data_IF_597394693268
#
_entry.id   IF_597394693268
#
_cell.length_a   1.000
_cell.length_b   1.000
_cell.length_c   1.000
_cell.angle_alpha   90.00
_cell.angle_beta   90.00
_cell.angle_gamma   90.00
#
_symmetry.space_group_name_H-M   'P 1'
#
loop_
_entity.id
_entity.type
_entity.pdbx_description
1 polymer ?
#
# COMPACT_ATOMS: atom_id res chain seq x y z
N UNK A 1 -3.54 -3.21 -8.65
CA UNK A 1 -4.03 -2.57 -10.00
C UNK A 1 -3.18 -0.96 -10.03
N UNK A 2 -2.20 -0.37 -9.25
CA UNK A 2 -1.73 0.69 -9.88
C UNK A 2 -0.59 0.30 -10.85
N UNK A 3 0.25 -0.57 -11.03
CA UNK A 3 1.44 -0.95 -11.88
C UNK A 3 0.34 -1.07 -13.31
N UNK A 4 -0.80 -1.75 -13.47
CA UNK A 4 -1.06 -1.43 -14.47
C UNK A 4 -1.85 -0.05 -15.05
N UNK A 5 -1.59 0.93 -13.81
CA UNK A 5 -2.21 1.91 -14.83
C UNK A 5 -1.19 3.46 -14.93
N UNK A 6 0.02 2.38 -15.22
CA UNK A 6 1.18 3.48 -14.98
C UNK A 6 1.42 3.98 -16.44
N UNK A 7 0.54 4.59 -16.80
CA UNK A 7 0.45 5.06 -18.55
C UNK A 7 0.45 6.87 -18.53
N UNK A 8 1.23 7.23 -19.18
CA UNK A 8 1.15 8.97 -19.56
C UNK A 8 -0.05 9.39 -19.20
N UNK A 9 -1.38 9.34 -19.58
CA UNK A 9 -2.53 9.69 -19.84
C UNK A 9 -3.15 9.64 -18.55
N UNK A 10 -2.78 7.75 -17.43
CA UNK A 10 -3.18 7.76 -15.72
C UNK A 10 -3.06 9.55 -14.92
N UNK A 11 -1.46 9.40 -15.10
CA UNK A 11 -1.00 10.79 -14.18
C UNK A 11 -1.45 12.13 -15.17
N UNK A 12 -1.45 12.15 -16.15
CA UNK A 12 -2.34 13.58 -16.92
C UNK A 12 -3.45 13.56 -16.51
N UNK A 13 -4.18 12.60 -16.06
CA UNK A 13 -5.63 13.02 -15.51
C UNK A 13 -5.78 13.29 -14.09
N UNK A 14 -4.61 12.24 -13.59
CA UNK A 14 -4.71 12.74 -11.96
C UNK A 14 -4.38 14.19 -12.06
N UNK A 15 -3.26 14.48 -12.15
CA UNK A 15 -2.74 15.93 -12.75
C UNK A 15 -4.07 16.64 -12.92
N UNK A 16 -4.78 16.75 -13.76
CA UNK A 16 -6.44 17.52 -14.18
C UNK A 16 -7.06 17.42 -13.00
N UNK A 17 -7.37 16.54 -11.99
CA UNK A 17 -8.39 16.32 -11.05
C UNK A 17 -7.85 16.66 -9.70
N UNK A 18 -6.34 16.96 -9.91
CA UNK A 18 -5.99 16.88 -8.63
C UNK A 18 -5.86 15.83 -7.32
N UNK A 19 -5.40 14.59 -8.55
CA UNK A 19 -5.81 13.49 -7.33
C UNK A 19 -4.60 13.03 -7.02
N UNK A 20 -4.33 12.84 -5.80
CA UNK A 20 -2.79 12.07 -5.48
C UNK A 20 -2.46 10.60 -5.75
N UNK A 21 -1.45 10.26 -6.45
CA UNK A 21 -1.10 9.32 -6.89
C UNK A 21 0.48 8.73 -6.36
N UNK A 22 0.94 7.37 -5.92
CA UNK A 22 1.90 6.64 -5.82
C UNK A 22 2.73 6.18 -6.89
N UNK A 23 3.55 6.39 -6.86
CA UNK A 23 4.78 5.81 -8.44
C UNK A 23 5.21 4.72 -7.75
N UNK A 24 4.06 3.09 -7.82
CA UNK A 24 4.75 2.08 -7.18
C UNK A 24 4.79 0.67 -8.38
N UNK A 25 6.13 0.22 -8.29
CA UNK A 25 6.35 -0.46 -8.99
C UNK A 25 5.66 -1.84 -9.13
N UNK A 26 5.76 -2.83 -10.22
CA UNK A 26 5.29 -4.37 -9.97
C UNK A 26 6.45 -5.39 -9.52
N UNK A 27 6.53 -5.11 -8.63
CA UNK A 27 7.88 -5.43 -7.91
C UNK A 27 7.53 -7.47 -7.60
N UNK A 28 6.30 -7.85 -7.63
CA UNK A 28 5.87 -9.77 -7.46
C UNK A 28 6.97 -10.65 -7.96
N UNK A 29 7.17 -11.21 -8.13
CA UNK A 29 7.76 -12.27 -8.13
C UNK A 29 9.26 -12.03 -8.44
N UNK A 30 10.05 -11.03 -8.22
CA UNK A 30 11.38 -10.48 -8.51
C UNK A 30 12.06 -11.30 -7.69
N UNK A 31 13.02 -12.27 -8.73
CA UNK A 31 14.26 -13.09 -7.70
C UNK A 31 15.32 -12.46 -7.66
N UNK A 32 14.84 -11.52 -6.09
CA UNK A 32 16.41 -10.74 -5.92
C UNK A 32 17.71 -10.94 -5.98
N UNK A 33 17.81 -12.39 -5.74
CA UNK A 33 19.04 -13.46 -6.05
C UNK A 33 19.86 -13.06 -7.35
N UNK A 34 18.63 -12.99 -8.35
CA UNK A 34 19.15 -12.92 -9.83
C UNK A 34 20.02 -11.70 -9.98
N UNK A 35 21.69 -11.84 -10.29
CA UNK A 35 22.12 -10.83 -10.88
C UNK A 35 21.71 -9.58 -12.24
N UNK A 36 20.84 -10.62 -12.85
CA UNK A 36 20.26 -10.03 -14.47
C UNK A 36 18.68 -9.47 -13.67
N UNK A 37 18.25 -10.13 -12.94
CA UNK A 37 16.87 -9.61 -12.61
C UNK A 37 17.03 -8.26 -11.93
N UNK A 38 18.24 -7.92 -10.57
CA UNK A 38 18.23 -6.75 -10.08
C UNK A 38 18.65 -5.86 -10.84
N UNK A 39 19.65 -5.87 -12.23
CA UNK A 39 20.40 -5.17 -12.51
C UNK A 39 19.24 -5.01 -13.74
N UNK A 40 18.20 -5.70 -14.45
CA UNK A 40 17.56 -4.99 -14.82
C UNK A 40 15.61 -4.25 -14.56
N UNK A 41 15.64 -4.63 -13.57
CA UNK A 41 14.98 -3.44 -12.53
C UNK A 41 15.07 -2.35 -11.89
N UNK A 42 16.42 -2.41 -11.52
CA UNK A 42 17.51 -1.00 -12.25
C UNK A 42 17.26 0.11 -13.02
N UNK A 43 17.50 -0.76 -14.10
CA UNK A 43 17.43 0.01 -15.15
C UNK A 43 15.87 0.59 -15.55
N UNK A 44 15.12 -0.26 -15.82
CA UNK A 44 13.49 -0.30 -15.78
C UNK A 44 13.02 1.14 -14.86
N UNK A 45 13.24 1.13 -13.33
CA UNK A 45 13.05 1.63 -12.52
C UNK A 45 13.72 3.17 -12.36
N UNK A 46 14.53 2.97 -13.43
CA UNK A 46 15.22 4.49 -13.38
C UNK A 46 14.84 5.06 -14.61
N UNK A 47 14.20 4.55 -15.79
CA UNK A 47 13.26 5.27 -16.61
C UNK A 47 11.92 5.45 -16.17
N UNK A 48 11.40 4.67 -15.21
CA UNK A 48 9.92 5.24 -14.79
C UNK A 48 10.44 6.44 -13.82
N UNK A 49 11.09 6.49 -12.81
CA UNK A 49 11.03 7.53 -12.60
C UNK A 49 12.11 9.24 -12.95
N UNK A 50 12.23 8.75 -13.76
CA UNK A 50 12.61 9.81 -14.88
C UNK A 50 11.75 10.39 -16.00
N UNK A 51 10.51 9.40 -16.36
CA UNK A 51 9.69 10.10 -17.13
C UNK A 51 8.34 10.51 -16.40
N UNK A 52 8.14 10.30 -15.19
CA UNK A 52 7.04 10.38 -14.34
C UNK A 52 7.18 11.23 -13.31
N UNK A 53 8.35 11.97 -12.97
CA UNK A 53 8.85 12.44 -12.44
C UNK A 53 8.22 14.71 -12.02
N UNK A 54 7.43 14.64 -13.76
CA UNK A 54 7.25 15.88 -13.32
C UNK A 54 5.72 15.99 -13.08
N UNK A 55 5.16 14.84 -12.92
CA UNK A 55 3.62 14.69 -12.49
C UNK A 55 3.17 15.40 -11.43
N UNK A 56 2.81 16.30 -11.55
CA UNK A 56 2.60 16.97 -9.78
C UNK A 56 1.37 16.02 -8.66
N UNK A 57 0.71 15.03 -9.80
CA UNK A 57 0.14 14.10 -8.41
C UNK A 57 0.61 13.03 -8.40
N UNK A 58 1.56 12.96 -8.47
CA UNK A 58 2.81 11.48 -8.66
C UNK A 58 3.65 12.52 -6.58
N UNK A 59 3.43 11.62 -5.62
CA UNK A 59 3.95 12.79 -4.39
C UNK A 59 4.77 11.72 -3.96
N UNK A 60 4.75 10.19 -4.11
CA UNK A 60 5.99 9.67 -3.51
C UNK A 60 6.53 8.18 -4.60
N UNK A 61 7.68 7.75 -4.51
CA UNK A 61 8.11 6.62 -5.12
C UNK A 61 7.84 5.11 -4.05
N UNK A 62 7.39 4.37 -5.12
CA UNK A 62 7.30 2.73 -4.12
C UNK A 62 7.84 1.63 -4.71
N UNK A 63 8.99 1.62 -5.03
CA UNK A 63 9.93 0.52 -5.65
C UNK A 63 9.62 -0.68 -5.71
N UNK A 64 9.17 -1.58 -4.35
CA UNK A 64 8.87 -2.55 -4.00
C UNK A 64 7.31 -2.58 -3.31
N UNK A 65 6.72 -3.42 -3.57
CA UNK A 65 5.58 -4.32 -2.84
C UNK A 65 5.90 -5.35 -2.07
N UNK A 66 5.84 -5.74 -0.84
CA UNK A 66 5.39 -6.85 -0.39
C UNK A 66 6.80 -8.23 -0.30
N UNK A 67 7.81 -7.30 -0.48
CA UNK A 67 8.97 -7.84 -1.40
C UNK A 67 10.30 -8.24 -0.52
N UNK A 68 9.72 -9.63 -0.45
CA UNK A 68 10.50 -10.78 0.73
C UNK A 68 11.03 -11.86 -0.27
N UNK A 69 11.99 -12.36 -0.28
CA UNK A 69 12.52 -13.52 -0.53
C UNK A 69 13.90 -13.20 -1.57
N UNK A 70 14.78 -14.19 -0.94
CA UNK A 70 16.18 -14.33 -0.95
C UNK A 70 17.25 -13.86 0.23
N UNK A 71 18.23 -14.37 0.23
CA UNK A 71 19.39 -13.89 1.15
C UNK A 71 19.01 -12.38 1.48
N UNK A 72 19.29 -12.55 2.95
CA UNK A 72 18.59 -10.94 3.52
C UNK A 72 19.93 -10.01 2.81
N UNK A 73 21.19 -10.14 2.49
CA UNK A 73 22.27 -9.36 1.80
C UNK A 73 21.82 -8.98 0.44
N UNK A 74 21.36 -9.64 -0.39
CA UNK A 74 20.79 -9.60 -1.78
C UNK A 74 19.57 -8.32 -1.62
N UNK A 75 18.69 -9.08 -1.31
CA UNK A 75 17.61 -8.08 -0.78
C UNK A 75 18.08 -6.49 -0.34
N UNK A 76 18.65 -6.68 1.12
CA UNK A 76 19.21 -5.21 1.37
C UNK A 76 20.28 -4.59 0.74
N UNK A 77 20.46 -5.33 -0.43
CA UNK A 77 21.84 -4.58 -1.30
C UNK A 77 20.79 -3.85 -2.97
N UNK A 78 19.69 -4.67 -2.85
CA UNK A 78 19.24 -4.04 -4.13
C UNK A 78 18.29 -2.77 -3.83
N UNK A 79 17.81 -3.10 -2.55
CA UNK A 79 16.41 -1.64 -1.82
C UNK A 79 17.18 -0.87 -1.61
N UNK A 80 18.45 -0.68 -1.43
CA UNK A 80 19.57 0.51 -0.97
C UNK A 80 19.55 1.28 -2.28
N UNK A 81 20.48 0.29 -3.53
CA UNK A 81 20.20 0.65 -4.49
C UNK A 81 19.40 1.38 -5.40
N UNK A 82 18.20 1.01 -5.04
CA UNK A 82 17.01 1.56 -5.91
C UNK A 82 16.46 2.48 -4.93
N UNK A 83 16.84 2.82 -3.61
CA UNK A 83 16.54 4.15 -3.09
C UNK A 83 17.46 4.99 -3.97
N UNK A 84 18.58 4.71 -3.32
CA UNK A 84 19.59 5.38 -4.11
C UNK A 84 19.55 6.12 -5.46
N UNK A 85 19.21 5.26 -5.79
CA UNK A 85 19.07 6.06 -7.55
C UNK A 85 17.36 6.60 -7.94
N UNK A 86 16.82 6.35 -7.20
CA UNK A 86 15.54 7.16 -6.94
C UNK A 86 15.79 8.81 -6.22
N UNK A 87 16.48 8.68 -5.62
CA UNK A 87 16.62 9.79 -4.63
C UNK A 87 18.07 10.36 -5.88
N UNK A 88 19.07 10.09 -6.21
CA UNK A 88 19.56 10.65 -6.85
C UNK A 88 19.00 11.20 -8.74
N UNK A 89 17.78 10.69 -8.85
CA UNK A 89 17.03 10.91 -10.60
C UNK A 89 16.07 12.26 -9.75
N UNK A 90 15.17 11.84 -8.64
CA UNK A 90 14.21 13.00 -7.98
C UNK A 90 14.56 12.91 -6.48
N UNK A 91 15.33 14.06 -6.08
CA UNK A 91 15.23 14.05 -4.45
C UNK A 91 14.24 14.98 -3.85
N UNK A 92 13.31 15.55 -4.66
CA UNK A 92 11.96 16.03 -4.24
C UNK A 92 11.13 15.50 -3.60
N UNK A 93 10.89 13.98 -3.89
CA UNK A 93 9.82 13.27 -3.36
C UNK A 93 10.45 12.16 -2.27
N UNK A 94 9.27 11.68 -1.39
CA UNK A 94 10.17 10.44 -0.62
C UNK A 94 9.84 9.10 -0.92
N UNK A 95 10.64 8.33 -0.73
CA UNK A 95 10.95 7.50 -1.20
C UNK A 95 10.22 6.01 0.06
N UNK A 96 9.00 5.49 -0.22
CA UNK A 96 8.63 4.41 0.79
C UNK A 96 9.50 3.11 -0.27
N UNK A 97 10.10 2.47 0.52
CA UNK A 97 11.34 1.75 -0.25
C UNK A 97 10.61 0.37 -0.56
N UNK A 98 9.63 -0.06 0.10
CA UNK A 98 9.11 -1.34 0.14
C UNK A 98 7.51 -1.08 1.08
N UNK A 99 6.45 -1.27 0.51
CA UNK A 99 5.72 -1.31 0.60
C UNK A 99 5.26 -2.23 1.70
N UNK A 100 4.41 -2.71 2.70
CA UNK A 100 4.26 -3.21 3.45
C UNK A 100 5.57 -4.10 4.82
N UNK A 101 5.88 -2.82 5.04
CA UNK A 101 6.83 -3.32 6.30
C UNK A 101 8.46 -3.82 6.15
N UNK A 102 8.95 -4.48 5.00
CA UNK A 102 10.12 -4.90 5.50
C UNK A 102 11.26 -3.76 4.92
N UNK A 103 11.44 -2.38 5.35
CA UNK A 103 12.23 -1.42 5.40
C UNK A 103 13.47 -1.63 5.43
N UNK A 104 14.35 -1.51 4.23
CA UNK A 104 15.78 -0.95 4.16
C UNK A 104 16.29 0.39 4.67
N UNK A 105 15.75 1.35 3.84
CA UNK A 105 15.84 2.44 4.05
C UNK A 105 15.28 3.59 3.41
N UNK A 106 13.86 4.29 4.65
CA UNK A 106 13.04 4.86 3.71
C UNK A 106 12.42 6.05 4.53
N UNK A 107 12.16 6.34 3.67
CA UNK A 107 11.64 8.15 4.21
C UNK A 107 9.92 8.26 4.73
N UNK A 108 9.26 6.94 4.50
CA UNK A 108 8.02 6.88 5.22
C UNK A 108 7.86 4.95 5.65
N UNK A 109 7.50 5.16 6.86
CA UNK A 109 7.60 4.09 7.70
C UNK A 109 6.09 3.66 7.52
N UNK A 110 6.01 2.47 6.36
CA UNK A 110 4.62 2.02 5.69
C UNK A 110 4.02 0.10 6.63
N UNK A 111 3.12 0.02 6.55
CA UNK A 111 2.69 -0.96 6.76
C UNK A 111 1.18 -1.54 6.18
N UNK A 112 1.26 -2.98 6.30
CA UNK A 112 0.04 -3.68 5.47
C UNK A 112 -0.60 -4.05 6.21
N UNK A 113 -1.65 -3.54 7.09
CA UNK A 113 -3.07 -4.08 8.09
C UNK A 113 -3.96 -4.30 7.86
N UNK A 114 -4.46 -5.40 7.72
CA UNK A 114 -5.55 -5.98 7.55
C UNK A 114 -6.49 -6.81 8.47
N UNK A 115 -6.15 -6.27 9.53
CA UNK A 115 -7.22 -6.35 11.37
C UNK A 115 -8.22 -6.44 10.66
N UNK A 116 -9.52 -6.60 10.86
CA UNK A 116 -10.90 -6.47 10.40
C UNK A 116 -11.63 -5.69 12.18
N UNK A 117 -10.80 -6.42 13.26
CA UNK A 117 -11.49 -5.75 14.30
C UNK A 117 -11.31 -4.75 14.40
N UNK A 118 -11.79 -3.67 15.01
CA UNK A 118 -11.45 -2.36 15.43
C UNK A 118 -10.50 -2.23 17.14
N UNK A 119 -10.86 -2.99 17.68
CA UNK A 119 -10.34 -3.28 18.97
C UNK A 119 -8.96 -3.68 18.77
N UNK A 120 -8.31 -4.62 18.15
CA UNK A 120 -7.39 -5.02 17.97
C UNK A 120 -6.77 -4.19 16.76
N UNK A 121 -7.25 -3.42 15.93
CA UNK A 121 -6.47 -2.82 15.07
C UNK A 121 -6.01 -1.26 15.67
N UNK A 122 -7.00 -1.24 16.83
CA UNK A 122 -6.43 0.26 17.26
C UNK A 122 -5.51 0.22 18.39
N UNK A 123 -5.64 -1.21 18.71
CA UNK A 123 -4.46 -1.69 19.77
C UNK A 123 -2.96 -1.91 19.24
N UNK A 124 -2.99 -2.55 17.70
CA UNK A 124 -1.67 -2.47 17.28
C UNK A 124 -1.44 -1.27 16.59
N UNK A 125 -2.30 -0.03 16.48
CA UNK A 125 -1.65 1.22 16.22
C UNK A 125 -1.65 2.10 17.13
N UNK A 126 -1.43 1.51 18.55
CA UNK A 126 -0.85 2.43 19.58
C UNK A 126 0.49 2.85 19.36
N UNK A 127 0.87 3.79 19.31
CA UNK A 127 2.30 4.37 19.56
C UNK A 127 2.73 4.76 20.99
N UNK A 128 3.68 3.30 21.48
CA UNK A 128 4.09 4.30 22.77
C UNK A 128 5.50 4.93 22.97
N UNK A 129 5.65 5.67 23.65
CA UNK A 129 7.12 6.72 23.15
C UNK A 129 8.37 6.03 23.46
N UNK A 130 9.25 6.05 22.51
CA UNK A 130 10.27 5.25 22.64
C UNK A 130 10.37 4.09 22.34
N UNK A 131 9.04 3.61 21.33
CA UNK A 131 8.95 2.07 20.90
C UNK A 131 8.75 2.58 19.13
N UNK A 132 9.27 1.54 18.43
CA UNK A 132 8.41 1.52 17.20
C UNK A 132 6.99 1.81 16.77
N UNK A 133 6.51 2.32 16.00
CA UNK A 133 5.31 1.52 15.37
C UNK A 133 4.83 0.22 15.04
N UNK A 134 3.90 -0.10 15.23
CA UNK A 134 3.27 -1.90 14.67
C UNK A 134 4.22 -2.10 13.32
N UNK A 135 4.50 -3.61 13.31
CA UNK A 135 4.85 -3.99 12.23
C UNK A 135 5.15 -5.06 11.92
N UNK A 136 4.39 -6.02 10.61
CA UNK A 136 3.99 -7.09 10.20
C UNK A 136 5.65 -7.71 10.18
N UNK A 137 7.01 -7.13 10.06
CA UNK A 137 8.12 -7.39 9.91
C UNK A 137 8.38 -8.66 10.47
N UNK A 138 8.56 -9.98 9.76
CA UNK A 138 9.19 -11.42 10.06
C UNK A 138 10.49 -11.72 10.10
N UNK A 139 11.43 -10.87 9.83
CA UNK A 139 12.80 -10.97 10.42
C UNK A 139 13.81 -9.25 10.67
N UNK A 140 13.63 -9.33 11.34
CA UNK A 140 14.15 -7.64 12.07
C UNK A 140 15.62 -7.71 11.91
N UNK A 141 16.66 -8.40 11.73
CA UNK A 141 18.00 -8.51 12.23
C UNK A 141 18.69 -7.39 10.64
N UNK A 142 17.89 -7.46 10.07
CA UNK A 142 18.67 -6.67 8.65
C UNK A 142 18.34 -5.22 8.14
N UNK A 143 16.67 -5.46 9.27
CA UNK A 143 15.74 -3.98 8.31
C UNK A 143 16.27 -2.50 9.54
N UNK A 144 15.47 -1.65 8.27
CA UNK A 144 15.35 -0.46 9.11
C UNK A 144 15.16 -0.07 10.61
N UNK A 145 15.49 0.80 11.47
CA UNK A 145 15.24 0.86 12.76
C UNK A 145 14.41 2.17 12.79
N UNK A 146 13.07 2.81 13.09
CA UNK A 146 11.95 3.63 12.91
C UNK A 146 12.89 4.69 13.85
N UNK A 147 13.01 5.97 13.01
CA UNK A 147 13.59 7.21 13.73
C UNK A 147 12.89 8.22 13.15
N UNK A 148 11.72 8.13 13.43
CA UNK A 148 10.51 9.13 13.49
C UNK A 148 9.99 9.71 12.39
N UNK A 149 10.01 8.20 10.54
CA UNK A 149 9.28 8.76 9.67
C UNK A 149 7.99 9.21 9.95
N UNK A 150 7.50 9.86 8.59
CA UNK A 150 6.00 9.70 9.07
C UNK A 150 4.90 8.09 8.97
N UNK A 151 4.61 7.55 9.62
CA UNK A 151 3.83 6.49 10.02
C UNK A 151 2.52 6.09 8.75
N UNK A 152 2.09 5.69 8.32
CA UNK A 152 1.44 5.40 6.97
C UNK A 152 1.05 3.56 7.31
N UNK A 153 -0.63 3.28 6.95
CA UNK A 153 -1.00 2.89 6.95
C UNK A 153 -1.39 2.07 5.43
N UNK A 154 -0.10 1.85 4.47
CA UNK A 154 -0.66 1.83 3.01
C UNK A 154 -1.21 0.76 2.56
N UNK A 155 -1.52 -0.40 3.51
CA UNK A 155 -2.93 -1.32 3.01
C UNK A 155 -3.32 -1.93 3.73
N UNK A 156 -4.96 -1.55 4.13
CA UNK A 156 -5.84 -1.99 4.95
C UNK A 156 -7.18 -2.39 4.24
N UNK A 157 -8.19 -2.68 5.08
CA UNK A 157 -9.29 -3.34 4.76
C UNK A 157 -9.51 -4.36 4.41
N UNK A 158 -9.14 -4.48 2.62
CA UNK A 158 -9.60 -6.02 2.26
C UNK A 158 -10.79 -6.50 2.80
N UNK A 159 -11.81 -6.18 2.53
CA UNK A 159 -13.13 -6.94 3.22
C UNK A 159 -13.89 -7.51 1.80
N UNK A 160 -13.83 -8.83 1.98
CA UNK A 160 -14.79 -9.40 0.90
C UNK A 160 -16.15 -9.08 0.93
N UNK A 161 -16.21 -8.69 -0.79
CA UNK A 161 -17.79 -8.59 -0.75
C UNK A 161 -18.13 -9.33 -2.37
N UNK A 162 -18.91 -10.23 -2.45
CA UNK A 162 -19.03 -11.19 -3.77
C UNK A 162 -19.85 -11.60 -3.46
N UNK A 163 -20.52 -12.03 -4.78
CA UNK A 163 -21.94 -13.55 -4.91
C UNK A 163 -21.50 -14.61 -4.23
N UNK A 164 -22.14 -15.45 -3.99
CA UNK A 164 -22.37 -16.72 -3.55
C UNK A 164 -21.24 -17.77 -4.39
N UNK A 165 -22.26 -17.45 -5.86
CA UNK A 165 -21.18 -18.37 -6.61
C UNK A 165 -19.66 -18.34 -6.87
N UNK A 166 -19.09 -16.94 -6.19
CA UNK A 166 -17.74 -16.81 -6.67
C UNK A 166 -17.09 -16.94 -5.15
N UNK A 167 -17.57 -16.98 -4.30
CA UNK A 167 -17.07 -18.10 -2.85
C UNK A 167 -15.62 -18.26 -3.16
N UNK A 168 -15.93 -19.86 -3.68
CA UNK A 168 -15.15 -20.91 -3.74
C UNK A 168 -13.64 -20.43 -4.31
N UNK A 169 -13.56 -20.12 -5.20
CA UNK A 169 -12.50 -19.52 -6.03
C UNK A 169 -12.24 -17.92 -5.58
N UNK A 170 -12.39 -17.50 -4.60
CA UNK A 170 -12.05 -16.03 -4.35
C UNK A 170 -11.92 -15.84 -2.97
N UNK A 171 -11.24 -14.77 -2.74
CA UNK A 171 -10.60 -14.64 -1.14
C UNK A 171 -10.54 -12.86 -1.05
N UNK A 172 -10.36 -12.49 0.18
CA UNK A 172 -10.01 -11.05 1.27
C UNK A 172 -9.93 -11.64 2.38
N UNK A 173 -10.08 -10.76 2.94
CA UNK A 173 -9.45 -10.28 4.25
C UNK A 173 -10.53 -10.29 5.27
N UNK A 174 -10.31 -11.85 6.62
CA UNK A 174 -11.52 -11.38 7.65
C UNK A 174 -13.23 -11.73 7.37
N UNK A 175 -12.65 -12.94 6.09
CA UNK A 175 -13.70 -13.27 5.78
C UNK A 175 -15.03 -12.44 5.50
N UNK A 176 -16.06 -12.43 4.80
CA UNK A 176 -17.13 -12.18 4.03
C UNK A 176 -18.16 -11.91 5.15
N UNK A 177 -18.03 -10.48 5.24
CA UNK A 177 -19.88 -10.03 6.26
C UNK A 177 -20.97 -10.76 5.64
N UNK A 178 -22.04 -10.84 7.02
CA UNK A 178 -23.31 -11.44 6.27
C UNK A 178 -24.09 -10.72 5.56
N UNK A 179 -24.24 -8.86 5.56
CA UNK A 179 -24.74 -8.16 5.24
C UNK A 179 -24.04 -6.89 4.52
N UNK A 180 -24.90 -5.90 3.60
CA UNK A 180 -23.72 -5.45 3.55
C UNK A 180 -23.97 -3.82 4.57
N UNK A 181 -25.02 -4.27 5.81
CA UNK A 181 -24.94 -3.32 6.73
C UNK A 181 -23.60 -4.05 8.12
N UNK A 182 -23.24 -5.25 7.75
CA UNK A 182 -22.17 -5.70 8.39
C UNK A 182 -20.89 -5.05 8.12
N UNK A 183 -20.72 -5.13 6.54
CA UNK A 183 -19.92 -4.87 5.90
C UNK A 183 -19.29 -2.88 6.17
N UNK A 184 -20.53 -2.54 6.08
CA UNK A 184 -20.12 -0.65 6.33
C UNK A 184 -19.73 -0.66 7.75
N UNK A 185 -20.52 -0.95 8.62
CA UNK A 185 -20.21 -1.29 10.01
C UNK A 185 -18.75 -1.72 10.64
N UNK A 186 -17.77 -2.79 9.75
CA UNK A 186 -16.87 -2.68 10.03
C UNK A 186 -15.51 -1.69 9.47
N UNK A 187 -16.11 -1.36 7.87
CA UNK A 187 -15.34 0.03 7.26
C UNK A 187 -15.19 0.94 8.38
N UNK A 188 -16.42 1.15 8.60
CA UNK A 188 -16.32 2.28 9.81
C UNK A 188 -15.06 2.01 10.90
N UNK A 189 -15.35 1.06 12.17
CA UNK A 189 -14.41 0.49 12.85
C UNK A 189 -13.18 0.76 12.54
N UNK A 190 -12.62 0.25 11.43
CA UNK A 190 -11.59 0.29 10.79
C UNK A 190 -10.98 1.83 10.55
N UNK A 191 -11.85 2.85 10.45
CA UNK A 191 -11.91 3.91 9.86
C UNK A 191 -11.86 4.95 11.57
N UNK A 192 -13.09 4.48 12.21
CA UNK A 192 -12.63 5.16 13.30
C UNK A 192 -11.54 4.59 13.93
N UNK A 193 -10.66 3.51 13.86
CA UNK A 193 -9.15 3.04 14.60
C UNK A 193 -8.18 3.99 14.16
N UNK A 194 -8.01 4.21 12.69
CA UNK A 194 -7.37 5.53 12.18
C UNK A 194 -7.59 6.57 12.75
N UNK A 195 -8.73 7.41 13.09
CA UNK A 195 -9.27 8.43 14.00
C UNK A 195 -8.78 8.93 15.11
N UNK A 196 -8.83 7.17 16.01
CA UNK A 196 -8.50 7.20 17.03
C UNK A 196 -6.66 7.44 17.48
N UNK A 197 -6.20 7.37 16.71
CA UNK A 197 -4.65 6.97 16.13
C UNK A 197 -3.55 7.94 15.47
N UNK A 198 -3.93 9.09 16.12
CA UNK A 198 -3.37 10.92 15.63
C UNK A 198 -1.56 10.61 14.90
N UNK A 199 -1.10 9.61 15.35
CA UNK A 199 0.58 9.45 14.21
C UNK A 199 0.36 8.89 13.51
N UNK A 200 -0.89 8.06 12.64
CA UNK A 200 -1.08 7.51 11.48
C UNK A 200 -1.12 8.51 10.67
N UNK A 201 -0.42 8.99 9.59
CA UNK A 201 -0.15 10.14 8.70
C UNK A 201 -1.04 9.84 7.61
N UNK A 202 -1.59 8.69 7.79
CA UNK A 202 -2.20 8.44 5.88
C UNK A 202 -2.26 6.51 6.15
N UNK A 203 -3.63 6.75 5.01
CA UNK A 203 -3.91 4.90 4.80
C UNK A 203 -4.31 4.85 3.70
N UNK A 204 -4.41 4.04 3.05
CA UNK A 204 -5.15 3.39 2.28
C UNK A 204 -5.79 2.17 2.05
N UNK A 205 -6.81 2.29 1.49
CA UNK A 205 -7.86 0.78 1.28
C UNK A 205 -7.54 0.05 0.02
N UNK A 206 -7.43 -0.98 0.39
CA UNK A 206 -7.55 -2.27 -0.12
C UNK A 206 -8.33 -3.34 -0.56
N UNK A 207 -9.05 -3.03 -1.49
CA UNK A 207 -8.91 -2.10 -3.06
C UNK A 207 -9.87 -1.29 -3.59
N UNK A 208 -9.67 -0.33 -4.81
CA UNK A 208 -10.76 0.13 -5.41
C UNK A 208 -11.87 -0.70 -6.20
N UNK A 209 -10.89 -2.15 -6.88
CA UNK A 209 -12.17 -2.68 -7.95
C UNK A 209 -11.63 -4.06 -7.50
N UNK A 210 -12.27 -5.07 -7.70
CA UNK A 210 -11.55 -6.10 -7.49
C UNK A 210 -10.63 -6.75 -9.07
N UNK A 211 -9.39 -7.28 -8.40
CA UNK A 211 -8.52 -7.99 -9.32
C UNK A 211 -8.47 -9.49 -9.40
N UNK A 212 -9.08 -10.24 -10.28
CA UNK A 212 -9.10 -11.69 -10.59
C UNK A 212 -9.67 -12.42 -9.22
N UNK A 213 -8.99 -13.39 -8.08
CA UNK A 213 -9.58 -13.60 -7.47
C UNK A 213 -9.91 -12.93 -6.43
N UNK A 214 -9.46 -11.86 -6.20
CA UNK A 214 -9.24 -10.97 -4.96
C UNK A 214 -10.71 -10.25 -4.87
N UNK A 215 -11.62 -10.87 -4.39
CA UNK A 215 -12.32 -10.01 -4.26
C UNK A 215 -13.01 -9.15 -3.47
N UNK A 216 -12.17 -8.08 -2.90
CA UNK A 216 -12.29 -7.14 -1.53
C UNK A 216 -12.47 -5.06 -2.41
N UNK A 217 -12.70 -5.54 -3.53
CA UNK A 217 -13.08 -4.46 -4.69
C UNK A 217 -13.99 -3.41 -3.38
N UNK A 218 -13.90 -2.16 -3.26
CA UNK A 218 -15.16 -1.40 -3.73
C UNK A 218 -15.99 -1.51 -4.86
N UNK A 219 -15.48 -1.81 -5.89
CA UNK A 219 -16.23 -1.53 -6.80
C UNK A 219 -15.85 -3.25 -8.02
N UNK A 220 -16.91 -3.71 -8.34
CA UNK A 220 -16.42 -5.08 -9.23
C UNK A 220 -15.63 -4.61 -10.53
N UNK A 221 -15.44 -6.12 -10.81
CA UNK A 221 -13.67 -5.55 -11.93
C UNK A 221 -14.29 -4.91 -13.33
N UNK A 222 -15.62 -4.62 -13.72
CA UNK A 222 -15.70 -4.02 -14.36
C UNK A 222 -16.52 -2.14 -14.13
N UNK A 223 -16.11 -1.86 -12.64
CA UNK A 223 -15.95 -1.13 -12.04
C UNK A 223 -17.38 -1.11 -11.79
N UNK A 224 -18.31 -1.39 -12.03
CA UNK A 224 -19.91 -0.86 -11.09
C UNK A 224 -19.83 -1.04 -9.81
N UNK A 225 -20.48 0.04 -8.89
CA UNK A 225 -20.43 -0.42 -7.75
C UNK A 225 -20.98 -1.62 -7.23
N UNK A 226 -20.55 -2.04 -6.50
CA UNK A 226 -20.75 -2.99 -5.01
C UNK A 226 -21.85 -3.22 -4.16
N UNK A 227 -21.63 -1.74 -3.67
CA UNK A 227 -22.35 -1.20 -2.01
C UNK A 227 -22.91 0.08 -2.27
N UNK A 228 -23.29 1.04 -1.02
CA UNK A 228 -23.76 2.09 -1.56
C UNK A 228 -22.69 3.32 -1.68
N UNK A 229 -21.83 3.63 -2.57
CA UNK A 229 -21.14 4.37 -2.71
C UNK A 229 -21.57 6.16 -1.73
N UNK A 230 -22.49 6.53 -1.56
CA UNK A 230 -23.04 7.59 -0.60
C UNK A 230 -22.21 6.87 0.74
N UNK A 231 -22.61 6.06 0.75
CA UNK A 231 -22.42 5.84 2.44
C UNK A 231 -20.55 5.01 2.67
N UNK A 232 -20.31 4.36 1.56
CA UNK A 232 -18.81 4.22 1.86
C UNK A 232 -18.02 5.30 1.44
N UNK A 233 -18.67 6.79 0.71
CA UNK A 233 -18.03 8.16 0.95
C UNK A 233 -17.87 8.72 2.41
N UNK A 234 -19.24 8.86 2.74
CA UNK A 234 -19.34 9.25 4.47
C UNK A 234 -18.78 8.72 5.36
N UNK A 235 -18.38 7.56 4.91
CA UNK A 235 -17.47 7.02 6.24
C UNK A 235 -15.97 7.62 6.16
N UNK A 236 -15.59 7.75 4.73
CA UNK A 236 -14.05 7.80 4.85
C UNK A 236 -14.15 9.44 4.90
N UNK A 237 -15.26 10.11 4.57
CA UNK A 237 -15.13 12.01 4.96
C UNK A 237 -15.47 12.36 6.43
N UNK A 238 -15.25 10.98 7.38
CA UNK A 238 -15.42 10.81 8.80
C UNK A 238 -13.82 11.81 9.34
N UNK A 239 -12.71 11.55 8.39
CA UNK A 239 -11.40 11.81 8.42
C UNK A 239 -11.47 13.29 7.94
N UNK A 240 -11.07 14.19 8.70
CA UNK A 240 -11.28 16.24 8.31
C UNK A 240 -9.60 16.31 8.95
#
# INVERSE_FOLDING_TARGET
GSEMCIRDRYYYRADKLGYITWGESASWMLDVNKELAARNFLGEWSEVVVRDRNHPSLVTWTPFNETWGGGPDAYVRLVRDVYNITKAIDPTRPVNDASGDNHVITDIWSVHNYEQDRAKLTEQLKMEEGKEPYRNARDKDFLAVYEGQPYMVDEFGGIPWMAEKDRKNSWGYGGMPENAEAFYKRLEGQIDAFIDSPHVTGFCYTQLTDVEQEKNGIYYYDRTPKLDMKRIKAIFEKIK
#
